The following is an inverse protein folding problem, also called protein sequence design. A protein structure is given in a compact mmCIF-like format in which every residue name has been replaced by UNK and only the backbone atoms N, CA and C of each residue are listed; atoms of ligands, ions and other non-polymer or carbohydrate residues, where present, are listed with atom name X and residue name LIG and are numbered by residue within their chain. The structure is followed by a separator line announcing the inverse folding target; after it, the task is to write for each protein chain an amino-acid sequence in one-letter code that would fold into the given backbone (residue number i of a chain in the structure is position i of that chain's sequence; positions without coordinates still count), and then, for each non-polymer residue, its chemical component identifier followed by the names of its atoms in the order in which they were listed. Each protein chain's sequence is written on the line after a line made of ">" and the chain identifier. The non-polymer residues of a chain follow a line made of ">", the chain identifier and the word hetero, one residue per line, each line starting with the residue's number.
data_IF_657520934908
#
_entry.id   IF_657520934908
#
_cell.length_a   1.000
_cell.length_b   1.000
_cell.length_c   1.000
_cell.angle_alpha   90.00
_cell.angle_beta   90.00
_cell.angle_gamma   90.00
#
_symmetry.space_group_name_H-M   'P 1'
#
loop_
_entity.id
_entity.type
_entity.pdbx_description
1 polymer ?
#
# COMPACT_ATOMS: atom_id res chain seq x y z
N UNK A 1 10.62 -5.51 5.58
CA UNK A 1 11.60 -5.72 5.09
C UNK A 1 12.24 -6.82 4.46
N UNK A 2 13.01 -7.46 3.24
CA UNK A 2 12.94 -8.67 2.13
C UNK A 2 14.76 -8.16 2.44
N UNK A 3 15.55 -9.29 2.51
CA UNK A 3 16.83 -9.37 2.03
C UNK A 3 16.70 -10.14 0.96
N UNK A 4 17.06 -9.88 -0.14
CA UNK A 4 17.94 -10.65 -1.21
C UNK A 4 18.86 -11.80 -0.75
N UNK A 5 18.89 -12.62 -0.05
CA UNK A 5 20.38 -13.58 0.12
C UNK A 5 20.36 -14.24 -1.37
N UNK A 6 20.08 -14.88 -1.93
CA UNK A 6 20.38 -15.20 -3.16
C UNK A 6 19.91 -14.61 -4.42
N UNK A 7 20.46 -14.76 -5.83
CA UNK A 7 20.25 -14.44 -7.36
C UNK A 7 18.85 -15.08 -7.70
N UNK A 8 18.04 -14.77 -7.21
CA UNK A 8 16.72 -15.57 -7.35
C UNK A 8 16.13 -14.66 -9.15
N UNK A 9 16.52 -13.90 -9.37
CA UNK A 9 16.25 -13.39 -10.82
C UNK A 9 16.95 -14.06 -12.12
N UNK A 10 16.20 -14.45 -12.83
CA UNK A 10 17.27 -14.85 -13.99
C UNK A 10 17.12 -13.47 -15.28
N UNK A 11 18.15 -13.44 -15.67
CA UNK A 11 18.81 -12.56 -16.07
C UNK A 11 18.84 -13.18 -17.63
N UNK A 12 18.95 -14.50 -18.27
CA UNK A 12 19.64 -14.86 -19.33
C UNK A 12 18.19 -15.33 -19.96
N UNK A 13 17.46 -15.64 -19.50
CA UNK A 13 16.14 -16.37 -20.39
C UNK A 13 15.39 -14.81 -20.93
N UNK A 14 15.57 -14.57 -21.88
CA UNK A 14 14.45 -12.81 -22.90
C UNK A 14 13.15 -12.59 -22.43
N UNK A 15 12.02 -13.70 -21.99
CA UNK A 15 11.06 -13.98 -21.96
C UNK A 15 10.90 -12.98 -20.52
N UNK A 16 11.33 -13.64 -19.91
CA UNK A 16 11.16 -12.96 -18.29
C UNK A 16 11.64 -11.34 -18.40
N UNK A 17 12.24 -11.03 -19.58
CA UNK A 17 12.92 -9.42 -19.54
C UNK A 17 11.40 -8.41 -19.80
N UNK A 18 10.41 -8.77 -20.37
CA UNK A 18 9.44 -8.36 -21.00
C UNK A 18 7.98 -8.68 -19.85
N UNK A 19 8.44 -9.33 -18.71
CA UNK A 19 7.53 -9.33 -17.84
C UNK A 19 7.65 -8.42 -17.06
N UNK A 20 9.18 -7.37 -16.55
CA UNK A 20 9.45 -7.09 -15.78
C UNK A 20 8.98 -5.21 -16.16
N UNK A 21 8.60 -4.68 -15.27
CA UNK A 21 8.22 -3.28 -15.95
C UNK A 21 9.94 -2.36 -15.34
N UNK A 22 9.69 -1.90 -16.82
CA UNK A 22 11.10 -1.03 -16.69
C UNK A 22 11.28 -0.07 -15.52
N UNK A 23 9.89 0.53 -14.63
CA UNK A 23 10.16 1.68 -14.09
C UNK A 23 11.22 1.23 -13.13
N UNK A 24 10.93 0.06 -12.41
CA UNK A 24 11.14 -0.38 -11.14
C UNK A 24 12.21 -1.71 -11.26
N UNK A 25 13.12 -1.25 -10.70
CA UNK A 25 14.96 -2.10 -10.51
C UNK A 25 14.88 -2.97 -10.01
N UNK A 26 15.45 -3.94 -10.97
CA UNK A 26 15.19 -5.27 -10.49
C UNK A 26 16.33 -5.48 -9.75
N UNK A 27 16.47 -6.07 -8.29
CA UNK A 27 17.23 -6.31 -7.71
C UNK A 27 18.35 -7.46 -7.80
N UNK A 28 19.48 -7.49 -7.65
CA UNK A 28 20.35 -8.75 -7.30
C UNK A 28 20.73 -9.28 -5.80
N UNK A 29 21.39 -10.26 -6.06
CA UNK A 29 21.73 -10.61 -4.38
C UNK A 29 22.53 -9.76 -3.59
N UNK A 30 22.19 -9.59 -2.10
CA UNK A 30 22.76 -8.62 -1.53
C UNK A 30 21.65 -7.73 -0.88
N UNK A 31 21.05 -7.12 -1.72
CA UNK A 31 20.22 -6.32 -1.33
C UNK A 31 18.97 -6.31 -0.84
N UNK A 32 18.82 -5.45 0.15
CA UNK A 32 17.38 -4.93 0.88
C UNK A 32 16.78 -4.34 -0.29
N UNK A 33 15.04 -5.22 0.07
CA UNK A 33 13.26 -4.27 -0.17
C UNK A 33 12.91 -4.32 0.61
N UNK A 34 11.57 -3.53 0.01
CA UNK A 34 10.56 -3.33 0.71
C UNK A 34 9.10 -2.84 0.64
N UNK A 35 8.57 -2.61 0.99
CA UNK A 35 7.21 -1.54 -0.19
C UNK A 35 7.36 -0.16 0.30
N UNK A 36 7.80 -0.15 -1.05
CA UNK A 36 8.09 1.24 -1.38
C UNK A 36 6.70 2.52 -1.92
N UNK A 37 5.26 2.14 -1.47
CA UNK A 37 4.21 2.68 -1.78
C UNK A 37 3.85 2.74 -3.35
N UNK A 38 4.61 1.69 -4.07
CA UNK A 38 4.48 1.83 -5.59
C UNK A 38 4.73 3.23 -5.82
N UNK A 39 5.98 3.65 -5.65
CA UNK A 39 6.82 5.44 -5.65
C UNK A 39 6.93 5.17 -7.14
N UNK A 40 7.00 4.63 -8.06
CA UNK A 40 7.07 4.09 -9.58
C UNK A 40 5.98 5.20 -10.21
N UNK A 41 4.67 4.81 -9.19
CA UNK A 41 3.25 5.20 -9.59
C UNK A 41 3.37 6.75 -9.15
N UNK A 42 3.49 6.82 -7.97
CA UNK A 42 3.63 8.43 -7.44
C UNK A 42 4.59 9.15 -8.54
N UNK A 43 5.42 8.85 -8.59
CA UNK A 43 6.07 9.57 -9.73
C UNK A 43 6.06 10.12 -10.62
N UNK A 44 5.29 9.03 -11.41
CA UNK A 44 4.89 9.15 -12.92
C UNK A 44 3.72 10.34 -12.65
N UNK A 45 2.53 10.27 -11.68
CA UNK A 45 2.02 10.86 -11.44
C UNK A 45 1.79 12.16 -11.28
N UNK A 46 2.56 12.21 -10.40
CA UNK A 46 3.42 14.06 -9.68
C UNK A 46 4.05 14.78 -11.32
N UNK A 47 4.51 13.54 -11.81
CA UNK A 47 5.47 14.33 -12.97
C UNK A 47 4.28 15.10 -13.83
N UNK A 48 3.23 14.16 -14.52
CA UNK A 48 2.35 14.74 -15.26
C UNK A 48 1.11 15.89 -14.48
N UNK A 49 1.23 15.81 -13.50
CA UNK A 49 0.48 16.75 -12.25
C UNK A 49 1.29 18.09 -12.93
N UNK A 50 2.73 18.09 -12.63
CA UNK A 50 3.33 18.85 -12.30
C UNK A 50 3.63 19.75 -13.55
N UNK A 51 3.10 18.84 -14.79
CA UNK A 51 3.32 19.71 -15.71
C UNK A 51 1.72 20.09 -16.47
N UNK A 52 1.19 19.62 -15.34
CA UNK A 52 -0.50 20.12 -16.16
C UNK A 52 -0.80 21.50 -14.94
N UNK A 53 0.39 21.61 -14.21
CA UNK A 53 0.19 22.88 -12.98
C UNK A 53 -0.86 22.55 -12.09
N UNK A 54 -1.42 21.53 -11.73
CA UNK A 54 -2.53 20.79 -11.24
C UNK A 54 -1.69 20.08 -9.87
N UNK A 55 -2.66 19.80 -8.60
CA UNK A 55 -2.45 18.66 -7.99
C UNK A 55 -2.92 17.59 -7.99
N UNK A 56 -2.48 16.25 -7.36
CA UNK A 56 -2.93 15.33 -7.60
C UNK A 56 -4.44 14.68 -7.41
N UNK A 57 -5.02 14.41 -7.73
CA UNK A 57 -6.82 14.24 -7.43
C UNK A 57 -7.00 12.95 -6.87
N UNK A 58 -7.85 12.63 -5.61
CA UNK A 58 -7.59 11.64 -5.21
C UNK A 58 -8.44 10.86 -5.95
N UNK A 59 -7.56 9.37 -5.96
CA UNK A 59 -7.86 8.46 -6.77
C UNK A 59 -7.30 8.15 -8.04
N UNK A 60 -6.74 9.48 -8.24
CA UNK A 60 -5.90 9.43 -9.57
C UNK A 60 -4.96 8.32 -9.76
N UNK A 61 -4.23 8.45 -7.87
CA UNK A 61 -3.33 7.60 -7.96
C UNK A 61 -3.35 6.20 -7.02
N UNK A 62 -3.72 4.80 -7.82
CA UNK A 62 -4.27 3.44 -7.21
C UNK A 62 -2.44 2.86 -7.39
N UNK A 63 -2.41 2.52 -6.40
CA UNK A 63 -1.31 1.82 -5.65
C UNK A 63 -1.72 0.57 -6.34
N UNK A 64 -0.62 -0.83 -6.94
CA UNK A 64 -0.70 -1.91 -6.97
C UNK A 64 -1.31 -2.83 -6.11
N UNK A 65 -1.22 -2.98 -4.82
CA UNK A 65 -1.98 -3.72 -4.10
C UNK A 65 -3.57 -2.83 -3.74
N UNK A 66 -4.05 -1.59 -3.86
CA UNK A 66 -4.77 -0.87 -3.99
C UNK A 66 -5.70 -1.50 -4.94
N UNK A 67 -5.60 -1.06 -6.15
CA UNK A 67 -5.72 -1.93 -7.79
C UNK A 67 -6.20 -3.10 -7.49
N UNK A 68 -5.37 -4.00 -7.14
CA UNK A 68 -5.41 -5.45 -7.01
C UNK A 68 -6.49 -5.98 -6.12
N UNK A 69 -7.12 -5.17 -5.03
CA UNK A 69 -8.02 -5.84 -4.05
C UNK A 69 -9.41 -5.09 -4.35
N UNK A 70 -10.32 -6.47 -4.77
CA UNK A 70 -11.65 -6.60 -5.22
C UNK A 70 -11.96 -6.43 -4.28
N UNK A 71 -11.98 -6.27 -2.67
CA UNK A 71 -12.60 -6.00 -1.42
C UNK A 71 -12.91 -4.73 -0.64
N UNK A 72 -11.79 -3.81 -1.87
CA UNK A 72 -11.55 -2.47 -1.83
C UNK A 72 -10.59 -1.86 -0.27
N UNK A 73 -10.06 -3.06 0.32
CA UNK A 73 -9.54 -2.62 2.05
C UNK A 73 -8.48 -2.14 1.94
N UNK A 74 -7.23 -1.36 1.03
CA UNK A 74 -6.24 -1.27 0.99
C UNK A 74 -6.75 0.30 0.45
N UNK A 75 -6.96 1.86 1.27
CA UNK A 75 -6.67 2.78 0.53
C UNK A 75 -5.76 3.73 0.19
N UNK A 76 -5.34 4.45 -0.19
CA UNK A 76 -3.82 4.70 -0.74
C UNK A 76 -4.30 6.91 -1.12
N UNK A 77 -3.66 7.12 -0.76
CA UNK A 77 -3.89 8.60 -0.80
C UNK A 77 -3.51 9.79 0.01
N UNK A 78 -3.86 11.15 -0.18
CA UNK A 78 -2.95 12.43 0.50
C UNK A 78 -3.42 12.36 1.70
N UNK A 79 -2.48 11.99 2.97
CA UNK A 79 -3.10 12.72 4.54
C UNK A 79 -3.44 13.72 4.48
N UNK A 80 -2.94 14.99 3.75
CA UNK A 80 -3.09 16.20 4.07
C UNK A 80 -3.77 17.32 3.18
N UNK A 81 -4.72 16.30 2.64
CA UNK A 81 -6.48 16.95 2.17
C UNK A 81 -7.01 15.75 3.00
N UNK A 82 -7.91 16.90 3.25
CA UNK A 82 -8.79 16.62 4.40
C UNK A 82 -10.28 15.54 3.77
N UNK A 83 -10.21 16.04 2.66
CA UNK A 83 -11.48 15.52 1.80
C UNK A 83 -10.87 14.49 1.21
N UNK A 84 -10.20 13.82 1.31
CA UNK A 84 -9.75 12.54 0.50
C UNK A 84 -10.17 11.62 1.22
N UNK A 85 -10.76 10.22 0.99
CA UNK A 85 -10.49 8.96 1.54
C UNK A 85 -9.90 8.42 2.05
N UNK A 86 -8.91 8.76 2.59
CA UNK A 86 -7.70 8.17 3.45
C UNK A 86 -7.98 9.01 4.89
N UNK A 87 -7.79 10.47 4.74
CA UNK A 87 -7.99 10.77 5.53
C UNK A 87 -9.31 11.02 6.50
N UNK A 88 -10.31 10.56 5.98
CA UNK A 88 -11.67 10.16 6.07
C UNK A 88 -11.32 8.59 6.94
N UNK A 89 -10.62 7.90 6.47
CA UNK A 89 -10.62 6.40 7.30
C UNK A 89 -9.76 6.73 8.07
N UNK A 90 -8.80 7.10 8.63
CA UNK A 90 -7.88 7.35 9.50
C UNK A 90 -8.68 8.23 10.72
N UNK A 91 -9.65 9.06 10.37
CA UNK A 91 -10.17 9.82 11.34
C UNK A 91 -11.34 8.45 12.07
N UNK A 92 -11.87 7.50 11.45
CA UNK A 92 -12.65 6.72 12.13
C UNK A 92 -12.17 6.11 13.54
N UNK A 93 -13.06 6.39 14.58
CA UNK A 93 -12.64 5.31 15.76
C UNK A 93 -11.88 3.85 15.90
N UNK A 94 -12.09 3.39 15.11
CA UNK A 94 -11.50 1.82 14.73
C UNK A 94 -10.25 2.13 13.92
N UNK A 95 -9.64 3.45 13.87
CA UNK A 95 -7.88 3.12 13.10
C UNK A 95 -7.68 3.05 14.12
N UNK A 96 -6.10 2.46 14.19
CA UNK A 96 -4.81 1.86 14.96
C UNK A 96 -3.98 2.43 14.18
N UNK A 97 -2.68 2.54 15.12
CA UNK A 97 -0.97 2.26 14.37
C UNK A 97 -0.65 0.83 15.19
N UNK A 98 -0.10 -0.09 14.34
CA UNK A 98 0.70 -0.95 14.75
C UNK A 98 1.97 -1.15 15.54
N UNK A 99 1.83 -1.62 16.55
CA UNK A 99 3.08 -1.06 17.97
C UNK A 99 3.46 0.04 18.28
N UNK A 100 2.03 0.89 18.39
CA UNK A 100 1.99 2.16 18.90
C UNK A 100 2.50 2.84 19.61
N UNK A 101 2.68 1.67 21.31
CA UNK A 101 3.86 2.01 22.16
C UNK A 101 5.30 2.39 21.91
N UNK A 102 5.52 1.86 20.90
CA UNK A 102 6.87 2.20 20.18
C UNK A 102 7.32 3.96 19.48
N UNK A 103 6.03 4.22 19.73
CA UNK A 103 6.03 5.97 19.22
C UNK A 103 7.20 6.07 17.58
N UNK A 104 6.69 4.93 16.95
CA UNK A 104 7.36 4.63 15.60
C UNK A 104 6.24 5.20 14.25
N UNK A 105 5.03 6.04 14.68
CA UNK A 105 4.08 7.20 14.10
C UNK A 105 4.26 6.61 12.62
N UNK A 106 3.86 5.49 12.07
CA UNK A 106 3.97 4.61 11.29
C UNK A 106 2.98 5.25 10.12
N UNK A 107 2.94 5.41 8.87
CA UNK A 107 2.28 6.06 8.01
C UNK A 107 0.86 5.47 7.34
N UNK A 108 1.07 4.12 7.25
CA UNK A 108 -0.24 2.90 7.24
C UNK A 108 -0.16 2.36 8.80
N UNK A 109 -2.18 2.74 8.84
CA UNK A 109 -2.41 2.68 10.17
C UNK A 109 -3.64 1.45 9.56
N UNK A 110 -4.31 0.88 10.40
CA UNK A 110 -5.81 -0.69 10.07
C UNK A 110 -6.77 0.34 10.62
N UNK A 111 -7.92 -0.47 10.04
CA UNK A 111 -9.13 -0.49 10.73
C UNK A 111 -9.43 -1.80 11.12
N UNK A 112 -10.02 -1.84 12.93
CA UNK A 112 -9.97 -2.73 13.11
C UNK A 112 -11.34 -3.83 13.25
N UNK A 113 -11.10 -5.33 12.85
CA UNK A 113 -12.38 -5.86 12.44
C UNK A 113 -13.15 -6.32 13.38
N UNK A 114 -14.59 -5.88 13.32
CA UNK A 114 -15.79 -6.29 13.44
C UNK A 114 -16.11 -7.50 13.24
N UNK A 115 -16.43 -8.81 13.89
CA UNK A 115 -17.03 -9.76 13.76
C UNK A 115 -18.36 -10.12 13.78
N UNK A 116 -19.41 -9.33 14.26
CA UNK A 116 -20.76 -8.76 14.64
C UNK A 116 -21.47 -10.10 14.57
N UNK A 117 -20.81 -11.25 15.92
CA UNK A 117 -21.77 -12.62 16.05
C UNK A 117 -23.31 -12.20 16.40
N UNK A 118 -23.79 -13.37 16.13
CA UNK A 118 -25.38 -13.31 16.68
C UNK A 118 -25.61 -13.45 18.07
N UNK A 119 -26.25 -13.11 18.63
CA UNK A 119 -26.61 -12.88 20.32
C UNK A 119 -27.12 -14.31 20.85
N UNK A 120 -28.17 -15.13 19.40
CA UNK A 120 -28.48 -16.41 19.96
C UNK A 120 -27.63 -17.52 19.81
N UNK A 121 -26.65 -17.18 19.02
CA UNK A 121 -25.36 -18.42 19.45
C UNK A 121 -24.20 -18.45 19.87
N UNK A 122 -24.13 -17.53 20.96
CA UNK A 122 -22.84 -16.91 21.77
C UNK A 122 -22.76 -17.93 23.33
N UNK A 123 -23.76 -18.27 23.64
CA UNK A 123 -24.30 -19.03 24.94
C UNK A 123 -24.27 -20.40 24.72
N UNK A 124 -24.24 -20.58 23.22
CA UNK A 124 -23.91 -22.31 23.04
C UNK A 124 -22.46 -22.87 22.93
N UNK A 125 -21.53 -21.81 22.90
CA UNK A 125 -19.83 -22.18 22.63
C UNK A 125 -18.90 -21.38 23.78
N UNK A 126 -19.61 -20.95 24.73
CA UNK A 126 -18.99 -21.13 25.97
C UNK A 126 -18.79 -22.83 26.82
#
# INVERSE_FOLDING_TARGET
>A
RRFNFLLFQDWDTPQFKMMRNPDVTVRSRGVMEKCTYCVQRINHKRIDSERENRPIADGELQTACQQSCPANAIVFGNINDPNSLVSKWKAKNRNYGLLDDLNTRPRTTYLAEIRNPNPEFEESSS
#
